data_IF_752933362453
#
_entry.id   IF_752933362453
#
_cell.length_a   1.000
_cell.length_b   1.000
_cell.length_c   1.000
_cell.angle_alpha   90.00
_cell.angle_beta   90.00
_cell.angle_gamma   90.00
#
_symmetry.space_group_name_H-M   'P 1'
#
loop_
_entity.id
_entity.type
_entity.pdbx_description
1 polymer ?
#
# COMPACT_ATOMS: atom_id res chain seq x y z
N UNK A 1 -23.62 -6.79 -40.41
CA UNK A 1 -23.97 -5.97 -39.62
C UNK A 1 -23.06 -6.56 -38.34
N UNK A 2 -21.96 -5.92 -38.20
CA UNK A 2 -21.11 -6.13 -37.20
C UNK A 2 -21.23 -5.76 -35.72
N UNK A 3 -21.52 -6.45 -34.65
CA UNK A 3 -21.54 -5.73 -33.54
C UNK A 3 -20.42 -5.46 -32.85
N UNK A 4 -20.19 -4.04 -32.68
CA UNK A 4 -19.16 -3.39 -31.64
C UNK A 4 -18.85 -3.61 -30.19
N UNK A 5 -18.05 -4.81 -29.91
CA UNK A 5 -18.16 -4.82 -28.59
C UNK A 5 -17.59 -3.28 -28.09
N UNK A 6 -18.15 -2.97 -26.96
CA UNK A 6 -17.54 -2.26 -26.30
C UNK A 6 -16.62 -2.74 -25.25
N UNK A 7 -14.99 -2.73 -25.17
CA UNK A 7 -14.11 -2.97 -24.35
C UNK A 7 -13.86 -1.73 -23.26
N UNK A 8 -14.70 -2.19 -21.81
CA UNK A 8 -14.50 -1.14 -21.33
C UNK A 8 -13.14 -1.59 -20.61
N UNK A 9 -12.21 -0.57 -20.68
CA UNK A 9 -11.04 -0.52 -20.14
C UNK A 9 -11.27 0.41 -18.65
N UNK A 10 -11.11 -1.16 -17.32
CA UNK A 10 -11.00 -1.36 -16.04
C UNK A 10 -9.76 -0.45 -16.30
N UNK A 11 -9.35 1.23 -15.34
CA UNK A 11 -8.33 1.51 -14.97
C UNK A 11 -7.04 0.88 -14.19
N UNK A 12 -5.71 1.28 -15.10
CA UNK A 12 -4.90 0.81 -14.80
C UNK A 12 -3.60 0.49 -13.50
N UNK A 13 -3.66 -0.64 -12.86
CA UNK A 13 -2.31 -0.86 -11.96
C UNK A 13 -1.49 -0.91 -13.45
N UNK A 14 -0.64 -0.01 -13.28
CA UNK A 14 0.80 0.10 -14.24
C UNK A 14 1.46 -0.95 -14.08
N UNK A 15 1.38 -1.69 -15.08
CA UNK A 15 2.48 -3.08 -14.83
C UNK A 15 4.00 -2.19 -15.74
N UNK A 16 4.63 -2.23 -14.92
CA UNK A 16 6.12 -2.52 -15.04
C UNK A 16 6.44 -3.45 -15.66
N UNK A 17 7.25 -3.46 -16.83
CA UNK A 17 8.13 -4.68 -17.42
C UNK A 17 8.27 -5.60 -16.46
N UNK A 18 7.25 -7.08 -16.42
CA UNK A 18 7.36 -7.98 -15.41
C UNK A 18 9.37 -8.50 -15.77
N UNK A 19 9.60 -8.99 -16.97
CA UNK A 19 11.02 -9.38 -16.89
C UNK A 19 11.83 -9.28 -16.33
N UNK A 20 11.90 -7.71 -15.64
CA UNK A 20 13.29 -7.44 -15.20
C UNK A 20 13.06 -7.48 -13.32
N UNK A 21 11.93 -7.73 -12.47
CA UNK A 21 11.66 -7.76 -11.12
C UNK A 21 12.31 -9.74 -10.89
N UNK A 22 12.64 -10.50 -11.83
CA UNK A 22 13.08 -11.87 -11.68
C UNK A 22 14.07 -12.19 -12.08
N UNK A 23 15.52 -11.17 -11.90
CA UNK A 23 16.76 -11.44 -11.87
C UNK A 23 16.94 -11.83 -10.64
N UNK A 24 18.31 -12.82 -10.45
CA UNK A 24 18.46 -13.50 -9.54
C UNK A 24 19.07 -12.34 -8.59
N UNK A 25 19.91 -10.89 -8.85
CA UNK A 25 19.90 -9.79 -8.24
C UNK A 25 18.66 -9.23 -7.61
N UNK A 26 17.59 -9.29 -8.34
CA UNK A 26 16.20 -8.43 -7.65
C UNK A 26 15.78 -9.44 -6.91
N UNK A 27 15.83 -10.91 -6.86
CA UNK A 27 15.07 -11.67 -6.25
C UNK A 27 16.11 -12.01 -4.61
N UNK A 28 17.24 -11.64 -4.77
CA UNK A 28 18.06 -11.62 -3.38
C UNK A 28 18.10 -10.74 -2.72
N UNK A 29 17.60 -9.41 -3.41
CA UNK A 29 17.07 -7.97 -2.86
C UNK A 29 15.53 -8.15 -2.17
N UNK A 30 14.57 -8.71 -2.68
CA UNK A 30 13.60 -8.90 -2.01
C UNK A 30 13.62 -9.74 -1.27
N UNK A 31 14.26 -11.30 -1.33
CA UNK A 31 14.42 -12.46 -0.29
C UNK A 31 15.28 -11.42 1.42
N UNK A 32 16.23 -10.82 1.01
CA UNK A 32 16.33 -9.84 2.26
C UNK A 32 16.01 -9.09 2.79
N UNK A 33 14.80 -7.96 1.58
CA UNK A 33 14.08 -7.63 2.18
C UNK A 33 12.76 -8.11 2.98
N UNK A 34 12.39 -8.96 2.83
CA UNK A 34 11.55 -10.13 2.92
C UNK A 34 11.38 -10.43 4.70
N UNK A 35 12.69 -11.13 4.78
CA UNK A 35 13.64 -10.99 5.49
C UNK A 35 13.98 -10.54 7.29
N UNK A 36 13.89 -9.05 6.35
CA UNK A 36 14.15 -8.00 7.63
C UNK A 36 13.19 -7.41 7.80
N UNK A 37 11.85 -7.79 6.72
CA UNK A 37 10.65 -6.55 7.03
C UNK A 37 10.06 -7.82 8.56
N UNK A 38 9.44 -6.50 9.55
CA UNK A 38 8.22 -6.91 10.08
C UNK A 38 6.81 -7.11 9.58
N UNK A 39 6.48 -8.22 10.60
CA UNK A 39 4.59 -8.07 10.39
C UNK A 39 3.83 -6.88 10.45
N UNK A 40 2.71 -6.48 9.61
CA UNK A 40 2.35 -5.85 9.66
C UNK A 40 1.81 -5.29 10.80
N UNK A 41 1.20 -6.06 11.47
CA UNK A 41 0.91 -5.79 12.88
C UNK A 41 2.40 -5.11 14.21
N UNK A 42 3.29 -5.56 13.75
CA UNK A 42 4.56 -5.53 14.41
C UNK A 42 4.98 -3.96 13.84
N UNK A 43 4.55 -3.47 12.72
CA UNK A 43 5.19 -2.53 12.17
C UNK A 43 4.15 -1.25 12.75
N UNK A 44 2.72 -1.58 12.42
CA UNK A 44 1.65 -0.82 12.84
C UNK A 44 1.66 -0.06 14.75
N UNK A 45 1.89 -1.61 15.48
CA UNK A 45 2.50 -1.32 16.77
C UNK A 45 3.80 -0.73 16.88
N UNK A 46 4.90 -0.63 16.06
CA UNK A 46 5.82 0.32 16.15
C UNK A 46 5.51 1.42 16.32
N UNK A 47 4.47 2.23 15.07
CA UNK A 47 4.24 3.59 14.46
C UNK A 47 3.35 3.80 16.25
N UNK A 48 2.60 2.81 16.81
CA UNK A 48 1.35 3.45 17.66
C UNK A 48 2.40 3.92 18.80
N UNK A 49 3.26 3.49 18.77
CA UNK A 49 4.58 3.41 20.24
C UNK A 49 5.66 4.44 20.58
N UNK A 50 5.75 4.75 18.73
CA UNK A 50 7.12 5.57 18.27
C UNK A 50 6.92 6.60 18.23
N UNK A 51 7.98 7.89 19.19
CA UNK A 51 8.49 8.74 19.90
C UNK A 51 8.72 9.64 18.66
N UNK A 52 8.24 10.94 17.72
CA UNK A 52 8.98 11.58 17.19
C UNK A 52 10.15 12.14 17.47
N UNK A 53 11.33 12.19 16.86
CA UNK A 53 12.46 13.01 17.03
C UNK A 53 11.91 14.73 17.15
N UNK A 54 12.40 15.20 18.02
CA UNK A 54 12.26 16.36 17.88
C UNK A 54 12.63 17.45 17.32
N UNK A 55 13.98 17.24 16.71
CA UNK A 55 14.75 17.21 16.01
C UNK A 55 14.35 17.49 14.60
N UNK A 56 14.30 18.53 13.77
CA UNK A 56 13.46 18.67 12.34
C UNK A 56 14.47 18.82 11.18
N UNK A 57 15.23 19.06 11.45
CA UNK A 57 16.60 18.79 10.69
C UNK A 57 16.84 17.46 10.48
N UNK A 58 16.98 16.63 11.77
CA UNK A 58 17.12 15.16 11.80
C UNK A 58 16.50 14.63 11.28
N UNK A 59 14.74 14.81 11.54
CA UNK A 59 13.87 13.86 10.83
C UNK A 59 12.42 15.25 10.68
N UNK A 60 12.80 15.46 9.49
CA UNK A 60 11.69 16.55 9.34
C UNK A 60 10.59 16.01 9.18
N UNK A 61 10.31 14.85 9.07
CA UNK A 61 8.92 14.23 8.42
C UNK A 61 8.08 13.77 10.45
N UNK A 62 9.38 13.55 11.19
CA UNK A 62 8.26 12.86 12.42
C UNK A 62 7.67 13.62 13.51
N UNK A 63 7.35 15.00 13.05
CA UNK A 63 5.85 15.61 13.46
C UNK A 63 4.68 14.98 12.55
N UNK A 64 4.82 14.49 11.49
CA UNK A 64 3.66 13.84 11.21
C UNK A 64 3.46 12.69 12.18
N UNK A 65 4.24 11.94 12.88
CA UNK A 65 3.73 10.30 13.55
C UNK A 65 2.62 10.65 14.43
N UNK A 66 2.47 11.81 15.35
CA UNK A 66 1.13 11.82 16.11
C UNK A 66 0.19 11.71 15.41
N UNK A 67 0.11 12.11 14.32
CA UNK A 67 -1.65 12.51 13.68
C UNK A 67 -1.70 11.40 12.54
N UNK A 68 -0.69 10.24 12.47
CA UNK A 68 -0.39 8.67 12.08
C UNK A 68 -1.00 7.81 12.81
N UNK A 69 -0.65 8.18 14.15
CA UNK A 69 -1.16 7.35 15.40
C UNK A 69 -2.51 7.69 15.61
N UNK A 70 -3.25 8.83 15.78
CA UNK A 70 -4.53 8.64 15.74
C UNK A 70 -5.08 7.92 14.36
N UNK A 71 -4.92 8.05 13.11
CA UNK A 71 -5.69 7.66 12.01
C UNK A 71 -5.35 6.10 12.17
N UNK A 72 -4.64 5.45 12.59
CA UNK A 72 -4.11 4.28 12.51
C UNK A 72 -5.28 3.73 13.79
N UNK A 73 -5.47 4.26 15.02
CA UNK A 73 -6.33 4.06 15.80
C UNK A 73 -7.50 3.79 15.63
N UNK A 74 -7.57 5.37 14.69
CA UNK A 74 -9.05 5.44 14.15
C UNK A 74 -10.01 3.90 13.54
N UNK A 75 -9.12 3.78 12.36
CA UNK A 75 -9.40 2.80 11.46
C UNK A 75 -9.28 1.36 11.59
N UNK A 76 -8.24 0.70 12.88
CA UNK A 76 -8.11 -0.40 13.12
C UNK A 76 -9.48 -0.18 14.12
N UNK A 77 -10.15 0.74 14.63
CA UNK A 77 -11.39 0.07 15.13
C UNK A 77 -12.61 0.55 14.18
N UNK A 78 -12.65 1.13 13.29
CA UNK A 78 -13.60 1.37 12.36
C UNK A 78 -13.67 -0.09 11.81
N UNK A 79 -12.48 -1.16 11.15
CA UNK A 79 -12.57 -2.07 10.61
C UNK A 79 -12.70 -3.65 11.80
N UNK A 80 -12.10 -2.74 12.78
CA UNK A 80 -13.14 -3.77 14.21
C UNK A 80 -14.11 -4.27 14.45
N UNK A 81 -15.08 -2.82 13.84
CA UNK A 81 -16.95 -3.07 13.99
C UNK A 81 -17.37 -3.19 12.81
N UNK A 82 -17.07 -2.92 11.77
CA UNK A 82 -17.51 -2.97 10.56
C UNK A 82 -17.04 -4.56 9.44
N UNK A 83 -15.41 -4.60 9.70
CA UNK A 83 -15.21 -5.83 8.71
C UNK A 83 -14.52 -5.08 7.40
N UNK A 84 -14.01 -5.99 6.91
CA UNK A 84 -13.94 -5.33 5.45
C UNK A 84 -14.78 -5.49 4.34
N UNK A 85 -15.15 -4.88 3.27
CA UNK A 85 -15.89 -4.94 2.46
C UNK A 85 -16.22 -6.38 1.52
N UNK A 86 -17.43 -7.27 1.61
CA UNK A 86 -18.01 -8.42 1.16
C UNK A 86 -16.92 -8.93 -0.36
N UNK A 87 -16.40 -7.51 -1.01
CA UNK A 87 -15.43 -8.09 -2.13
C UNK A 87 -14.55 -8.17 -2.09
N UNK A 88 -13.77 -7.47 -0.62
CA UNK A 88 -12.03 -7.80 -0.29
C UNK A 88 -11.80 -9.03 0.47
N UNK A 89 -13.25 -9.59 1.27
CA UNK A 89 -13.04 -10.86 2.35
C UNK A 89 -13.40 -11.41 1.20
N UNK A 90 -13.91 -11.91 0.17
CA UNK A 90 -13.94 -12.75 -0.85
C UNK A 90 -12.84 -13.42 -1.42
N UNK A 91 -12.34 -11.93 -1.95
CA UNK A 91 -10.56 -11.98 -2.60
C UNK A 91 -9.53 -12.85 -1.59
N UNK A 92 -9.47 -12.17 -0.49
CA UNK A 92 -8.28 -12.42 0.51
C UNK A 92 -8.76 -14.15 1.14
N UNK A 93 -9.88 -14.41 0.83
CA UNK A 93 -10.07 -15.82 1.02
C UNK A 93 -9.51 -17.01 -0.03
N UNK A 94 -9.89 -16.35 -1.45
CA UNK A 94 -9.66 -16.38 -2.62
C UNK A 94 -8.09 -16.97 -2.51
N UNK A 95 -7.09 -16.36 -2.28
CA UNK A 95 -5.51 -16.33 -2.61
C UNK A 95 -4.97 -17.74 -2.29
N UNK A 96 -4.32 -18.01 -3.10
CA UNK A 96 -3.39 -19.66 -2.74
C UNK A 96 -2.75 -19.08 -0.92
N UNK A 97 -2.50 -20.63 -0.44
CA UNK A 97 -1.89 -20.28 0.72
C UNK A 97 -0.36 -20.03 0.23
N UNK A 98 0.26 -19.32 1.30
CA UNK A 98 1.55 -18.82 1.26
C UNK A 98 1.86 -17.48 -0.03
N UNK A 99 0.58 -17.11 -0.16
CA UNK A 99 0.45 -15.53 -0.76
C UNK A 99 1.49 -14.67 0.16
N UNK A 100 1.97 -13.89 -0.57
CA UNK A 100 2.87 -12.75 0.40
C UNK A 100 2.71 -11.26 -0.35
N UNK A 101 2.78 -10.48 0.57
CA UNK A 101 2.95 -8.74 0.22
C UNK A 101 4.20 -8.45 1.19
N UNK A 102 4.84 -7.83 0.28
CA UNK A 102 5.60 -6.85 1.20
C UNK A 102 5.53 -5.07 0.94
N UNK A 103 5.17 -4.27 1.89
CA UNK A 103 5.05 -3.15 2.22
C UNK A 103 6.12 -2.29 2.27
N UNK A 104 6.53 -1.21 1.35
CA UNK A 104 7.62 0.02 1.73
C UNK A 104 6.70 0.82 2.00
N UNK A 105 7.02 1.53 3.32
CA UNK A 105 6.08 2.51 4.45
C UNK A 105 7.26 3.27 4.95
N UNK A 106 6.75 4.48 5.90
CA UNK A 106 7.65 5.01 6.84
C UNK A 106 6.62 5.56 7.76
N UNK A 107 6.85 5.44 9.24
CA UNK A 107 5.79 5.67 10.27
C UNK A 107 5.14 7.18 9.84
N UNK A 108 5.80 8.23 9.52
CA UNK A 108 5.62 9.61 8.98
C UNK A 108 4.49 9.54 8.07
N UNK A 109 4.63 8.60 6.72
CA UNK A 109 3.31 8.66 6.02
C UNK A 109 2.12 8.28 6.22
N UNK A 110 1.18 9.89 5.73
CA UNK A 110 0.27 9.94 5.95
C UNK A 110 -0.47 9.41 5.09
N UNK A 111 -0.61 8.52 4.02
CA UNK A 111 -1.00 7.67 3.41
C UNK A 111 -0.78 6.45 3.81
N UNK A 112 0.11 5.93 4.46
CA UNK A 112 0.83 4.29 4.89
C UNK A 112 -0.28 4.14 5.99
N UNK A 113 -0.36 5.19 6.79
CA UNK A 113 -1.86 5.25 7.91
C UNK A 113 -2.80 5.28 7.54
N UNK A 114 -3.38 5.03 6.31
CA UNK A 114 -4.81 5.29 5.87
C UNK A 114 -4.90 3.77 5.60
N UNK A 115 -3.59 3.45 4.64
CA UNK A 115 -3.76 1.87 4.18
C UNK A 115 -3.53 0.58 5.06
N UNK A 116 -2.45 0.98 5.68
CA UNK A 116 -1.86 -0.42 6.75
C UNK A 116 -2.48 -1.07 7.34
N UNK A 117 -3.60 -0.31 8.03
CA UNK A 117 -4.96 -0.76 9.25
C UNK A 117 -5.69 -1.61 7.89
N UNK A 118 -5.95 -1.37 6.77
CA UNK A 118 -6.91 -2.42 5.65
C UNK A 118 -5.91 -4.06 5.38
N UNK A 119 -4.46 -3.79 5.18
CA UNK A 119 -3.66 -4.72 4.61
C UNK A 119 -3.40 -5.82 6.44
N UNK A 120 -3.85 -5.29 7.51
CA UNK A 120 -3.34 -6.19 8.62
C UNK A 120 -4.60 -7.00 9.21
N UNK A 121 -5.66 -5.72 8.37
CA UNK A 121 -7.51 -6.71 8.62
C UNK A 121 -7.07 -7.73 7.34
N UNK A 122 -7.08 -7.26 6.15
CA UNK A 122 -6.58 -8.55 5.28
C UNK A 122 -6.13 -9.89 5.56
N UNK A 123 -4.81 -9.55 6.78
CA UNK A 123 -4.06 -10.98 7.33
C UNK A 123 -5.18 -11.67 8.62
N UNK A 124 -5.85 -10.84 8.76
CA UNK A 124 -6.84 -11.79 9.59
C UNK A 124 -7.88 -12.59 9.27
N UNK A 125 -8.20 -11.70 8.01
CA UNK A 125 -9.41 -12.13 7.08
C UNK A 125 -9.21 -13.83 5.99
N UNK A 126 -7.63 -13.51 6.16
CA UNK A 126 -7.10 -15.06 5.21
C UNK A 126 -6.97 -15.97 5.55
N UNK A 127 -7.13 -16.48 7.05
CA UNK A 127 -7.03 -17.71 7.96
C UNK A 127 -5.77 -18.42 7.93
N UNK A 128 -4.76 -17.44 7.67
CA UNK A 128 -3.44 -17.86 7.79
C UNK A 128 -2.83 -18.15 6.11
N UNK A 129 -3.44 -17.51 4.50
CA UNK A 129 -3.36 -18.06 3.50
C UNK A 129 -2.49 -16.52 3.14
N UNK A 130 -2.47 -15.50 3.62
CA UNK A 130 -1.95 -14.01 3.13
C UNK A 130 -1.02 -13.63 4.66
N UNK A 131 0.61 -13.39 4.19
CA UNK A 131 1.42 -12.89 5.19
C UNK A 131 1.69 -11.01 4.22
N UNK A 132 1.49 -10.70 5.50
CA UNK A 132 1.73 -8.87 4.93
C UNK A 132 2.89 -8.67 6.14
N UNK A 133 3.78 -8.42 5.72
CA UNK A 133 5.38 -8.11 6.20
C UNK A 133 5.34 -5.75 5.77
N UNK A 134 5.81 -5.27 6.69
CA UNK A 134 6.27 -3.63 6.21
C UNK A 134 7.80 -3.87 6.81
N UNK A 135 8.16 -3.15 5.17
CA UNK A 135 9.69 -2.43 5.84
C UNK A 135 9.84 -1.22 5.62
N UNK A 136 10.68 -0.71 6.38
CA UNK A 136 11.70 0.71 6.44
C UNK A 136 11.96 1.41 4.86
N UNK A 137 11.15 2.05 4.09
CA UNK A 137 11.72 2.27 2.79
C UNK A 137 12.95 3.06 2.77
N UNK A 138 13.41 4.00 3.80
CA UNK A 138 14.87 4.65 4.07
C UNK A 138 15.87 3.84 4.52
N UNK A 139 15.31 2.65 5.13
CA UNK A 139 17.16 1.79 5.64
C UNK A 139 17.24 1.11 4.44
N UNK A 140 16.37 0.97 3.44
CA UNK A 140 16.42 0.16 2.59
C UNK A 140 15.77 0.16 1.16
N UNK A 141 16.74 1.62 0.80
CA UNK A 141 16.29 2.16 -0.94
C UNK A 141 16.64 1.40 -1.96
N UNK A 142 17.82 0.19 -1.45
CA UNK A 142 18.04 -0.73 -2.78
C UNK A 142 16.62 -1.81 -3.16
N UNK A 143 15.62 -1.96 -1.67
CA UNK A 143 14.64 -2.54 -2.43
C UNK A 143 13.48 -1.54 -2.76
N UNK A 144 13.82 -0.32 -2.47
CA UNK A 144 12.40 0.91 -3.04
C UNK A 144 12.80 1.02 -4.40
N UNK A 145 13.65 0.85 -4.77
CA UNK A 145 14.68 1.16 -5.96
C UNK A 145 14.04 0.44 -6.97
N UNK A 146 13.74 -1.05 -6.87
CA UNK A 146 12.96 -1.93 -7.75
C UNK A 146 11.43 -1.12 -8.24
N UNK A 147 10.94 -0.61 -7.29
CA UNK A 147 9.35 -0.22 -7.15
C UNK A 147 9.34 1.03 -7.08
N UNK A 148 9.71 1.80 -7.96
CA UNK A 148 9.76 3.02 -7.84
C UNK A 148 8.10 3.80 -8.68
N UNK A 149 7.68 4.63 -8.25
CA UNK A 149 6.29 5.24 -9.39
C UNK A 149 7.27 6.87 -10.27
N UNK A 150 6.72 6.40 -10.96
CA UNK A 150 6.75 7.58 -11.91
C UNK A 150 8.37 7.68 -11.69
N UNK A 151 9.33 7.82 -11.49
CA UNK A 151 10.48 7.74 -10.79
C UNK A 151 10.73 7.85 -9.71
N UNK A 152 9.63 7.99 -8.68
CA UNK A 152 9.96 8.74 -7.54
C UNK A 152 9.73 7.54 -6.63
N UNK A 153 10.60 7.56 -5.31
CA UNK A 153 9.95 6.67 -4.15
C UNK A 153 9.32 7.15 -3.61
N UNK A 154 7.91 6.76 -4.12
CA UNK A 154 6.50 6.98 -3.21
C UNK A 154 6.26 5.63 -2.70
N UNK A 155 5.71 6.24 -1.17
CA UNK A 155 5.05 5.29 -0.36
C UNK A 155 3.82 5.61 0.17
N UNK A 156 3.02 4.82 0.81
CA UNK A 156 3.25 2.93 0.96
C UNK A 156 3.46 2.63 -0.65
N UNK A 157 4.53 1.93 -1.08
CA UNK A 157 4.28 0.54 -2.09
C UNK A 157 3.86 -0.81 -1.59
N UNK A 158 3.03 -1.28 -2.25
CA UNK A 158 2.75 -2.71 -2.10
C UNK A 158 3.30 -3.57 -2.46
N UNK A 159 3.92 -4.72 -2.98
CA UNK A 159 4.29 -5.86 -4.06
C UNK A 159 3.88 -7.17 -3.55
N UNK A 160 2.87 -6.94 -3.95
CA UNK A 160 2.23 -8.83 -4.43
C UNK A 160 3.33 -10.14 -4.70
N UNK A 161 3.71 -10.88 -3.75
CA UNK A 161 4.36 -12.01 -4.23
C UNK A 161 3.66 -13.74 -3.92
N UNK A 162 4.26 -14.01 -4.49
CA UNK A 162 4.35 -15.13 -4.73
C UNK A 162 4.59 -16.11 -3.39
N UNK A 163 4.83 -17.39 -2.67
CA UNK A 163 5.44 -18.62 -2.38
C UNK A 163 6.62 -18.19 -1.98
N UNK A 164 7.23 -18.40 -3.17
CA UNK A 164 8.56 -18.48 -3.34
C UNK A 164 9.16 -16.82 -3.95
N UNK A 165 8.58 -16.11 -3.33
CA UNK A 165 9.07 -14.20 -3.33
C UNK A 165 8.74 -13.76 -4.64
N UNK A 166 8.46 -14.64 -5.71
CA UNK A 166 8.25 -13.93 -7.26
C UNK A 166 7.37 -12.45 -7.12
N UNK A 167 7.59 -12.21 -8.46
CA UNK A 167 6.54 -10.75 -8.01
C UNK A 167 5.50 -10.57 -8.79
N UNK A 168 4.40 -10.88 -8.56
CA UNK A 168 3.10 -10.85 -9.05
C UNK A 168 2.48 -9.31 -9.80
N UNK A 169 2.66 -8.22 -9.08
CA UNK A 169 2.68 -7.06 -8.91
C UNK A 169 2.59 -6.30 -7.96
N UNK A 170 2.54 -4.61 -8.26
CA UNK A 170 2.97 -3.49 -7.51
C UNK A 170 1.13 -2.83 -7.43
N UNK A 171 1.43 -2.09 -5.89
CA UNK A 171 -0.02 -1.32 -6.35
C UNK A 171 0.61 -0.06 -4.67
N UNK A 172 -0.42 1.14 -5.66
CA UNK A 172 0.57 2.25 -4.12
C UNK A 172 0.78 3.35 -4.92
N UNK A 173 1.21 4.48 -5.02
CA UNK A 173 0.97 4.51 -3.41
C UNK A 173 -0.45 4.90 -2.89
N UNK A 174 -1.12 5.46 -3.74
CA UNK A 174 -3.16 5.50 -3.54
C UNK A 174 -3.41 4.73 -4.34
N UNK A 175 -5.08 4.92 -3.82
CA UNK A 175 -6.08 4.62 -4.54
C UNK A 175 -5.83 5.61 -6.39
N UNK A 176 -6.41 5.24 -7.13
CA UNK A 176 -6.43 5.83 -8.30
C UNK A 176 -7.12 7.25 -7.88
N UNK A 177 -8.46 7.24 -7.91
CA UNK A 177 -8.87 8.66 -7.50
C UNK A 177 -7.98 9.72 -6.52
N UNK A 178 -8.09 9.32 -5.45
CA UNK A 178 -6.91 9.78 -4.65
C UNK A 178 -5.43 10.44 -5.59
N UNK A 179 -4.96 8.97 -6.10
CA UNK A 179 -3.45 9.89 -7.17
C UNK A 179 -4.23 10.83 -8.30
N UNK A 180 -5.76 10.85 -8.65
CA UNK A 180 -5.85 11.86 -9.69
C UNK A 180 -6.04 13.20 -9.13
N UNK A 181 -6.79 13.07 -7.90
CA UNK A 181 -7.09 14.08 -6.86
C UNK A 181 -5.73 15.46 -6.77
N UNK A 182 -4.59 14.31 -6.60
CA UNK A 182 -3.19 14.68 -6.21
C UNK A 182 -2.88 15.44 -7.24
N UNK A 183 -2.60 14.56 -8.13
CA UNK A 183 -2.45 15.36 -10.08
C UNK A 183 -2.95 16.89 -10.52
N UNK A 184 -4.53 16.60 -10.01
CA UNK A 184 -5.50 17.82 -10.28
C UNK A 184 -4.58 19.19 -9.09
N UNK A 185 -4.76 18.93 -7.52
CA UNK A 185 -4.26 19.90 -6.90
C UNK A 185 -2.66 20.67 -7.39
N UNK A 186 -2.05 19.41 -7.31
CA UNK A 186 -0.40 19.52 -7.88
C UNK A 186 -0.24 20.37 -8.71
N UNK A 187 -1.19 20.30 -9.83
CA UNK A 187 -1.22 21.37 -11.03
C UNK A 187 -1.23 22.77 -11.12
N UNK A 188 -2.69 23.02 -10.44
CA UNK A 188 -2.61 23.96 -9.51
C UNK A 188 -1.69 24.76 -9.19
N UNK A 189 -1.04 25.92 -9.40
CA UNK A 189 -0.15 26.31 -8.21
C UNK A 189 -0.71 27.21 -7.39
N UNK A 190 -2.22 27.25 -7.37
CA UNK A 190 -2.96 28.52 -6.95
C UNK A 190 -3.05 27.37 -5.53
N UNK A 191 -3.46 26.68 -5.07
CA UNK A 191 -4.13 25.35 -4.17
C UNK A 191 -2.95 24.73 -4.27
N UNK A 192 -1.62 24.20 -5.02
CA UNK A 192 -0.92 22.91 -4.79
C UNK A 192 -0.51 22.81 -3.11
N UNK A 193 0.02 23.88 -2.32
CA UNK A 193 0.38 23.65 -1.17
C UNK A 193 -1.19 22.84 -0.33
N UNK A 194 -2.09 22.92 -0.48
CA UNK A 194 -3.17 22.18 0.76
C UNK A 194 -3.37 20.98 0.06
N UNK A 195 -2.38 20.56 -0.64
CA UNK A 195 -2.84 19.12 -1.49
C UNK A 195 -3.03 18.00 -0.33
N UNK A 196 -2.02 17.95 0.65
CA UNK A 196 -1.80 16.86 1.82
C UNK A 196 -3.28 17.48 2.57
N UNK A 197 -4.01 18.61 3.18
CA UNK A 197 -4.98 18.78 4.10
C UNK A 197 -6.62 18.34 2.82
N UNK A 198 -6.56 18.36 1.28
CA UNK A 198 -7.18 17.75 0.76
C UNK A 198 -7.39 16.01 0.17
N UNK A 199 -6.34 15.28 0.66
CA UNK A 199 -5.87 14.49 0.20
C UNK A 199 -6.41 13.67 2.07
N UNK A 200 -6.20 13.96 2.68
CA UNK A 200 -6.76 13.73 3.66
C UNK A 200 -8.42 13.42 4.33
N UNK A 201 -9.09 14.84 3.90
CA UNK A 201 -10.27 15.30 3.34
C UNK A 201 -10.82 14.04 2.77
N UNK A 202 -9.80 13.53 1.74
CA UNK A 202 -11.03 12.26 0.56
C UNK A 202 -10.71 11.45 1.81
N UNK A 203 -9.34 10.99 2.12
CA UNK A 203 -9.61 9.70 2.96
C UNK A 203 -10.24 9.99 3.83
N UNK A 204 -11.09 10.79 4.75
CA UNK A 204 -11.85 10.80 5.50
C UNK A 204 -13.71 10.38 5.03
N UNK A 205 -13.52 11.02 3.97
CA UNK A 205 -15.16 10.80 2.98
C UNK A 205 -14.90 9.70 2.38
N UNK A 206 -14.22 9.00 2.12
CA UNK A 206 -13.85 7.17 1.31
C UNK A 206 -13.91 6.19 2.00
N UNK A 207 -13.71 6.89 3.25
CA UNK A 207 -13.77 5.42 4.68
C UNK A 207 -13.05 4.43 4.13
N UNK A 208 -12.08 4.19 3.24
CA UNK A 208 -11.65 3.03 2.47
C UNK A 208 -11.89 2.00 1.63
N UNK A 209 -13.17 2.70 0.87
CA UNK A 209 -13.73 1.71 -0.16
C UNK A 209 -13.08 1.82 -1.38
N UNK A 210 -12.30 2.99 -2.07
CA UNK A 210 -11.62 2.58 -2.79
C UNK A 210 -9.73 1.73 -2.30
N UNK A 211 -9.23 2.34 -1.40
CA UNK A 211 -8.29 0.95 -1.05
C UNK A 211 -8.85 -0.32 -1.31
N UNK A 212 -10.13 -0.47 -0.47
CA UNK A 212 -10.88 -2.14 -0.59
C UNK A 212 -11.07 -2.50 -2.21
N UNK A 213 -11.56 -1.70 -2.86
CA UNK A 213 -12.59 -2.09 -4.05
C UNK A 213 -11.07 -2.49 -4.74
N UNK A 214 -9.75 -1.45 -4.93
CA UNK A 214 -8.53 -1.67 -5.30
C UNK A 214 -8.03 -3.14 -5.03
N UNK A 215 -7.37 -3.17 -3.57
CA UNK A 215 -6.64 -4.28 -2.90
C UNK A 215 -7.94 -5.75 -3.87
N UNK A 216 -8.79 -5.69 -3.63
CA UNK A 216 -9.60 -7.00 -4.05
C UNK A 216 -9.25 -6.86 -5.54
N UNK A 217 -9.30 -5.92 -6.15
CA UNK A 217 -8.98 -6.39 -7.88
C UNK A 217 -7.53 -6.94 -8.04
N UNK A 218 -6.54 -6.02 -7.00
CA UNK A 218 -4.96 -6.56 -6.86
C UNK A 218 -5.01 -7.93 -6.57
N UNK A 219 -5.71 -7.81 -5.69
CA UNK A 219 -5.26 -9.61 -5.32
C UNK A 219 -5.82 -10.97 -5.88
N UNK A 220 -6.90 -10.33 -7.30
CA UNK A 220 -7.49 -11.44 -8.02
C UNK A 220 -5.54 -11.78 -8.93
N UNK A 221 -4.95 -10.90 -9.20
CA UNK A 221 -3.28 -11.53 -9.55
C UNK A 221 -2.79 -12.60 -8.71
N UNK A 222 -3.06 -12.73 -8.02
CA UNK A 222 -2.59 -13.77 -7.08
C UNK A 222 -2.99 -15.21 -7.33
N UNK A 223 -4.57 -14.88 -7.82
CA UNK A 223 -5.25 -16.33 -8.17
C UNK A 223 -5.11 -17.14 -9.62
N UNK A 224 -4.52 -16.32 -10.24
CA UNK A 224 -4.08 -16.96 -11.92
C UNK A 224 -2.91 -17.00 -11.86
N UNK A 225 -2.01 -17.08 -11.52
CA UNK A 225 -0.41 -17.45 -11.45
C UNK A 225 -0.59 -18.58 -10.88
#
# INVERSE_FOLDING_TARGET
MAKLGICGAVGGATFGAMDDHNSPHVEALIRQGWETAHSITAHLDGLRDATPNPDEEVAPYDKYIPINQQRIKRIRKSLAKQGLSPALQDAVRGVKAGTKMLVLNEFWCGDGAQILPVHEAMVHASEGKLEVRALMRDKHVDVMDLFLTNGGRAIPKTVLLDEGLQVLGTWGPRPEEAMALVKRIKSDLAIAHTYSEQVHKWYTQDKQQNIQAELAVFLGHAQGA
#
